data_IF_164413118262
#
_entry.id   IF_164413118262
#
_cell.length_a   1.000
_cell.length_b   1.000
_cell.length_c   1.000
_cell.angle_alpha   90.00
_cell.angle_beta   90.00
_cell.angle_gamma   90.00
#
_symmetry.space_group_name_H-M   'P 1'
#
loop_
_entity.id
_entity.type
_entity.pdbx_description
1 polymer ?
#
# COMPACT_ATOMS: atom_id res chain seq x y z
N UNK A 1 -4.30 -5.97 13.15
CA UNK A 1 -3.63 -5.61 11.79
C UNK A 1 -2.62 -4.81 12.17
N UNK A 2 -1.77 -4.48 11.14
CA UNK A 2 -0.08 -4.12 11.44
C UNK A 2 -0.07 -2.69 10.63
N UNK A 3 0.63 -1.76 11.09
CA UNK A 3 1.32 -0.52 9.82
C UNK A 3 2.45 -1.13 8.67
N UNK A 4 2.13 -0.82 7.58
CA UNK A 4 3.38 -1.46 6.72
C UNK A 4 4.42 -0.72 6.24
N UNK A 5 5.50 -1.88 6.75
CA UNK A 5 7.27 -1.12 6.81
C UNK A 5 7.96 -1.61 6.13
N UNK A 6 7.35 -1.35 4.45
CA UNK A 6 8.44 -2.22 3.55
C UNK A 6 9.31 -1.33 3.11
N UNK A 7 10.64 -2.05 2.58
CA UNK A 7 11.66 -1.57 2.68
C UNK A 7 12.49 -1.79 1.03
N UNK A 8 12.19 -0.69 0.27
CA UNK A 8 12.73 -0.70 -1.19
C UNK A 8 14.05 -0.21 -1.67
N UNK A 9 14.54 -1.75 -2.22
CA UNK A 9 15.89 -1.50 -3.31
C UNK A 9 15.46 -0.96 -4.45
N UNK A 10 15.62 0.29 -4.84
CA UNK A 10 15.61 0.83 -5.76
C UNK A 10 16.22 0.22 -7.33
N UNK A 11 17.50 -0.17 -6.44
CA UNK A 11 19.21 -0.56 -7.50
C UNK A 11 19.10 -1.77 -7.69
N UNK A 12 18.32 -3.33 -7.07
CA UNK A 12 18.25 -4.23 -7.28
C UNK A 12 18.10 -4.44 -8.88
N UNK A 13 19.22 -5.54 -8.85
CA UNK A 13 19.82 -6.41 -10.09
C UNK A 13 19.16 -7.83 -10.42
N UNK A 14 17.72 -8.00 -11.15
CA UNK A 14 17.26 -8.92 -11.62
C UNK A 14 18.00 -10.16 -12.00
N UNK A 15 17.92 -11.47 -11.75
CA UNK A 15 18.55 -12.48 -12.39
C UNK A 15 17.87 -12.68 -13.39
N UNK A 16 18.12 -13.76 -14.49
CA UNK A 16 17.54 -14.00 -15.51
C UNK A 16 16.02 -14.86 -14.85
N UNK A 17 16.26 -15.54 -14.13
CA UNK A 17 15.29 -16.32 -13.39
C UNK A 17 14.06 -15.44 -13.23
N UNK A 18 14.18 -14.78 -12.49
CA UNK A 18 13.20 -13.24 -12.39
C UNK A 18 12.59 -13.05 -13.45
N UNK A 19 13.55 -12.13 -14.37
CA UNK A 19 12.84 -11.73 -15.47
C UNK A 19 12.24 -12.68 -16.55
N UNK A 20 12.36 -14.28 -16.62
CA UNK A 20 11.74 -15.43 -17.10
C UNK A 20 10.38 -15.23 -16.54
N UNK A 21 10.75 -15.10 -15.24
CA UNK A 21 9.12 -15.22 -14.51
C UNK A 21 8.29 -14.50 -14.93
N UNK A 22 8.71 -13.11 -14.91
CA UNK A 22 7.70 -11.94 -15.38
C UNK A 22 7.33 -11.95 -16.75
N UNK A 23 7.90 -12.09 -17.47
CA UNK A 23 7.84 -12.49 -18.96
C UNK A 23 6.68 -14.03 -19.21
N UNK A 24 6.80 -15.07 -17.90
CA UNK A 24 5.42 -16.09 -18.39
C UNK A 24 4.25 -15.56 -17.33
N UNK A 25 4.47 -14.79 -16.58
CA UNK A 25 3.20 -14.24 -15.71
C UNK A 25 1.69 -13.89 -16.10
N UNK A 26 1.19 -14.94 -15.89
CA UNK A 26 -0.26 -13.94 -15.94
C UNK A 26 -0.99 -12.93 -16.69
N UNK A 27 -0.43 -11.89 -16.03
CA UNK A 27 -0.64 -10.55 -16.27
C UNK A 27 0.30 -9.96 -17.07
N UNK A 28 0.82 -10.81 -18.37
CA UNK A 28 2.15 -10.31 -19.43
C UNK A 28 1.71 -9.00 -19.85
N UNK A 29 0.18 -8.38 -20.15
CA UNK A 29 -0.06 -7.53 -20.43
C UNK A 29 -0.16 -5.97 -19.41
N UNK A 30 -0.55 -6.14 -18.03
CA UNK A 30 -0.12 -5.35 -17.39
C UNK A 30 0.83 -4.01 -17.47
N UNK A 31 0.64 -2.60 -18.02
CA UNK A 31 1.67 -1.79 -16.98
C UNK A 31 2.58 -1.79 -15.86
N UNK A 32 2.16 -2.22 -14.82
CA UNK A 32 3.26 -2.68 -13.83
C UNK A 32 2.62 -4.19 -13.67
N UNK A 33 3.93 -5.18 -13.87
CA UNK A 33 3.66 -6.27 -12.97
C UNK A 33 4.24 -6.46 -11.87
N UNK A 34 3.85 -7.42 -10.50
CA UNK A 34 4.17 -7.59 -9.27
C UNK A 34 3.96 -8.83 -8.75
N UNK A 35 5.27 -9.29 -8.56
CA UNK A 35 5.57 -11.05 -8.09
C UNK A 35 5.77 -10.81 -6.61
N UNK A 36 5.35 -11.65 -6.03
CA UNK A 36 5.33 -12.01 -4.22
C UNK A 36 6.04 -13.17 -4.10
N UNK A 37 7.03 -13.47 -3.30
CA UNK A 37 8.16 -14.43 -3.18
C UNK A 37 8.27 -14.88 -1.83
N UNK A 38 8.18 -15.82 -0.93
CA UNK A 38 8.40 -16.30 0.14
C UNK A 38 9.99 -16.38 0.32
N UNK A 39 10.41 -15.36 0.98
CA UNK A 39 12.43 -15.64 0.71
C UNK A 39 12.61 -16.42 2.01
N UNK A 40 12.43 -16.19 2.61
CA UNK A 40 12.56 -17.13 4.36
C UNK A 40 11.24 -17.44 5.41
N UNK A 41 11.68 -17.83 6.25
CA UNK A 41 10.72 -17.84 7.57
C UNK A 41 9.51 -16.47 7.32
N UNK A 42 10.78 -15.45 7.76
CA UNK A 42 10.21 -14.03 8.10
C UNK A 42 10.65 -12.97 6.99
N UNK A 43 10.70 -13.35 5.85
CA UNK A 43 10.68 -12.32 4.88
C UNK A 43 9.84 -12.40 3.62
N UNK A 44 9.19 -12.05 3.18
CA UNK A 44 8.18 -11.68 2.03
C UNK A 44 9.44 -10.64 1.23
N UNK A 45 9.89 -11.06 -0.30
CA UNK A 45 10.17 -10.21 -1.35
C UNK A 45 9.16 -10.09 -2.42
N UNK A 46 9.24 -8.74 -2.97
CA UNK A 46 7.97 -8.44 -3.54
C UNK A 46 8.76 -7.64 -4.80
N UNK A 47 8.49 -8.35 -5.76
CA UNK A 47 9.11 -7.42 -7.26
C UNK A 47 8.18 -6.69 -8.10
N UNK A 48 8.55 -5.45 -8.74
CA UNK A 48 7.92 -4.48 -9.42
C UNK A 48 8.57 -4.40 -10.62
N UNK A 49 7.91 -4.63 -11.75
CA UNK A 49 8.47 -4.48 -12.62
C UNK A 49 7.57 -3.34 -13.92
N UNK A 50 8.46 -2.19 -14.14
CA UNK A 50 7.73 -2.00 -15.29
C UNK A 50 7.75 -2.01 -16.45
N UNK A 51 6.67 -2.57 -16.69
CA UNK A 51 6.38 -3.56 -18.36
C UNK A 51 5.74 -2.21 -19.23
N UNK A 52 5.71 -0.85 -19.28
CA UNK A 52 5.75 0.17 -20.10
C UNK A 52 6.94 0.62 -21.09
N UNK A 53 6.84 0.67 -21.82
CA UNK A 53 7.91 1.67 -22.99
C UNK A 53 8.63 3.07 -22.11
N UNK A 54 7.59 3.50 -21.29
CA UNK A 54 8.34 4.95 -20.75
C UNK A 54 8.57 4.69 -19.20
N UNK A 55 8.95 5.94 -19.02
CA UNK A 55 9.46 5.88 -17.01
C UNK A 55 8.28 6.15 -16.34
N UNK A 56 8.06 5.28 -15.37
CA UNK A 56 7.25 4.95 -14.30
C UNK A 56 7.47 5.77 -13.28
N UNK A 57 7.26 7.25 -12.73
CA UNK A 57 7.03 7.72 -11.88
C UNK A 57 6.16 7.29 -10.14
N UNK A 58 7.36 6.69 -9.67
CA UNK A 58 6.40 5.94 -7.82
C UNK A 58 6.65 6.95 -6.91
N UNK A 59 5.22 7.53 -6.09
CA UNK A 59 5.21 8.12 -5.33
C UNK A 59 5.52 7.34 -4.07
N UNK A 60 6.45 7.55 -3.29
CA UNK A 60 6.70 6.67 -1.95
C UNK A 60 6.50 7.92 -0.43
N UNK A 61 6.96 7.73 0.28
CA UNK A 61 6.92 8.26 1.69
C UNK A 61 7.78 7.55 2.94
N UNK A 62 8.05 8.56 3.08
CA UNK A 62 9.54 8.29 3.89
C UNK A 62 10.29 7.18 3.61
N UNK A 63 10.58 6.83 2.55
CA UNK A 63 11.37 5.86 1.43
C UNK A 63 10.57 4.30 1.56
N UNK A 64 9.06 4.33 1.74
CA UNK A 64 8.26 3.56 1.57
C UNK A 64 7.19 3.50 0.44
N UNK A 65 6.99 2.78 -0.50
CA UNK A 65 5.81 2.56 -1.45
C UNK A 65 4.55 2.27 -0.73
N UNK A 66 3.51 3.14 -1.37
CA UNK A 66 2.31 3.02 -1.13
C UNK A 66 1.96 1.26 -1.46
N UNK A 67 1.93 0.43 -0.40
CA UNK A 67 1.56 -1.31 -0.39
C UNK A 67 1.06 -1.48 0.86
N UNK A 68 -0.18 -2.67 0.69
CA UNK A 68 -0.22 -2.88 2.11
C UNK A 68 -1.12 -4.57 1.47
N UNK A 69 -0.56 -5.03 2.74
CA UNK A 69 -0.83 -6.61 2.62
C UNK A 69 -2.68 -7.15 3.07
N UNK A 70 -3.27 -7.55 2.41
CA UNK A 70 -4.56 -8.48 2.11
C UNK A 70 -4.31 -10.33 2.40
N UNK A 71 -5.42 -10.37 3.36
CA UNK A 71 -5.52 -12.04 3.43
C UNK A 71 -7.13 -11.89 2.84
N UNK A 72 -7.41 -13.68 2.36
CA UNK A 72 -8.51 -14.00 2.60
C UNK A 72 -9.34 -14.13 4.30
N UNK A 73 -10.39 -13.79 4.21
CA UNK A 73 -10.81 -14.23 5.33
C UNK A 73 -11.47 -15.50 5.82
N UNK A 74 -12.34 -16.00 6.72
CA UNK A 74 -12.82 -17.54 6.93
C UNK A 74 -13.76 -17.02 5.67
N UNK A 75 -14.69 -16.15 5.18
CA UNK A 75 -15.52 -15.97 3.92
C UNK A 75 -14.92 -16.16 2.82
N UNK A 76 -13.78 -16.53 2.76
CA UNK A 76 -12.54 -16.12 1.50
C UNK A 76 -12.50 -14.63 0.89
N UNK A 77 -13.47 -13.78 1.59
CA UNK A 77 -13.04 -12.13 0.85
C UNK A 77 -11.86 -11.72 1.23
N UNK A 78 -11.16 -10.91 0.37
CA UNK A 78 -10.27 -10.17 0.80
C UNK A 78 -10.26 -9.20 1.97
N UNK A 79 -9.68 -9.16 2.68
CA UNK A 79 -9.58 -8.26 3.64
C UNK A 79 -8.10 -7.58 3.72
N UNK A 80 -7.83 -6.14 4.09
CA UNK A 80 -6.75 -5.50 5.00
C UNK A 80 -6.10 -6.14 5.73
N UNK A 81 -5.05 -6.52 5.86
CA UNK A 81 -4.34 -6.96 7.21
C UNK A 81 -2.58 -6.18 7.96
N UNK A 82 -3.11 -5.53 6.70
CA UNK A 82 -2.28 -4.21 6.99
C UNK A 82 -2.84 -3.05 6.59
N UNK A 83 -2.40 -1.54 7.17
CA UNK A 83 -2.86 -0.17 6.96
C UNK A 83 -1.27 0.74 6.63
N UNK A 84 -1.97 1.71 5.68
CA UNK A 84 -0.97 2.81 5.51
C UNK A 84 -1.41 4.26 6.76
N UNK A 85 -0.18 4.56 6.85
CA UNK A 85 -0.23 5.81 7.72
C UNK A 85 0.47 7.08 6.97
N UNK A 86 -0.48 7.99 6.59
CA UNK A 86 -0.05 9.31 6.03
C UNK A 86 0.92 10.14 6.52
N UNK A 87 1.44 11.25 6.82
CA UNK A 87 2.85 11.38 7.32
C UNK A 87 2.01 13.13 6.94
N UNK A 88 1.99 13.84 7.99
CA UNK A 88 1.28 15.30 7.72
C UNK A 88 2.26 16.20 7.58
N UNK A 89 3.88 15.70 7.86
CA UNK A 89 4.99 16.98 6.82
C UNK A 89 5.25 17.03 5.56
N UNK A 90 5.16 17.99 4.60
CA UNK A 90 5.07 17.95 3.16
C UNK A 90 6.71 17.35 3.17
N UNK A 91 7.93 16.84 3.88
CA UNK A 91 9.20 16.15 3.46
C UNK A 91 9.24 15.11 3.57
N UNK A 92 8.15 14.29 3.85
CA UNK A 92 8.20 12.93 4.17
C UNK A 92 7.80 12.43 2.33
N UNK A 93 7.30 13.05 1.89
CA UNK A 93 6.67 12.78 -0.41
C UNK A 93 7.27 12.88 -0.81
N UNK A 94 8.28 11.66 -1.35
CA UNK A 94 9.20 11.59 -2.25
C UNK A 94 8.85 10.86 -3.48
N UNK A 95 9.32 10.73 -4.98
CA UNK A 95 9.28 10.22 -5.69
C UNK A 95 10.37 9.74 -6.19
N UNK A 96 10.36 8.51 -6.91
CA UNK A 96 11.35 7.22 -7.51
C UNK A 96 10.88 6.80 -9.37
N UNK A 97 11.83 7.58 -9.90
CA UNK A 97 11.73 7.18 -11.66
C UNK A 97 11.90 5.94 -11.98
N UNK A 98 11.29 4.68 -12.12
CA UNK A 98 11.66 3.21 -12.57
C UNK A 98 11.46 3.39 -14.27
N UNK A 99 12.49 3.55 -14.81
CA UNK A 99 12.54 3.20 -15.96
C UNK A 99 12.27 2.04 -16.57
N UNK A 100 11.93 2.17 -18.49
CA UNK A 100 11.46 0.71 -18.80
C UNK A 100 12.16 -0.58 -18.37
N UNK A 101 10.85 -1.23 -18.18
CA UNK A 101 11.57 -2.96 -18.21
C UNK A 101 12.17 -2.88 -16.89
N UNK A 102 12.58 -1.89 -16.55
CA UNK A 102 13.60 -1.87 -14.66
C UNK A 102 12.51 -2.18 -13.50
N UNK A 103 13.07 -3.18 -12.88
CA UNK A 103 12.79 -4.79 -11.55
C UNK A 103 13.35 -4.05 -10.33
N UNK A 104 12.21 -3.67 -9.66
CA UNK A 104 12.59 -3.16 -7.93
C UNK A 104 12.24 -4.43 -7.34
N UNK A 105 13.03 -4.11 -5.90
CA UNK A 105 12.56 -5.13 -4.77
C UNK A 105 12.44 -4.36 -3.54
N UNK A 106 11.00 -4.69 -3.46
CA UNK A 106 10.85 -4.32 -1.76
C UNK A 106 10.54 -5.39 -0.81
N UNK A 107 10.91 -5.56 0.45
CA UNK A 107 10.43 -6.63 1.46
C UNK A 107 9.63 -6.45 2.54
N UNK A 108 9.23 -7.18 2.64
CA UNK A 108 8.09 -7.20 4.22
C UNK A 108 8.13 -8.07 4.69
N UNK A 109 7.98 -7.94 5.84
CA UNK A 109 7.63 -9.24 7.18
C UNK A 109 7.01 -10.47 6.73
N UNK A 110 7.24 -11.51 6.85
CA UNK A 110 6.05 -12.80 7.03
C UNK A 110 5.76 -12.72 7.98
N UNK A 111 4.23 -12.67 8.12
CA UNK A 111 3.35 -13.05 9.19
C UNK A 111 3.37 -14.48 9.95
N UNK A 112 3.15 -14.88 10.87
CA UNK A 112 2.97 -16.26 11.11
C UNK A 112 1.73 -15.73 12.53
N UNK A 113 1.20 -17.82 12.36
CA UNK A 113 0.07 -17.50 13.33
C UNK A 113 -0.75 -18.78 12.59
N UNK A 114 -1.54 -19.41 13.21
CA UNK A 114 -2.28 -20.56 12.96
C UNK A 114 -3.08 -20.25 12.23
N UNK A 115 -3.86 -19.69 11.44
CA UNK A 115 -4.81 -19.51 10.53
C UNK A 115 -4.03 -19.43 8.67
N UNK A 116 -4.74 -20.68 8.01
CA UNK A 116 -3.82 -20.80 6.62
C UNK A 116 -4.71 -19.87 5.88
N UNK A 117 -4.03 -18.79 4.90
CA UNK A 117 -5.07 -18.66 3.87
C UNK A 117 -4.23 -18.07 2.78
N UNK A 118 -4.76 -17.49 2.02
CA UNK A 118 -3.79 -16.96 0.83
C UNK A 118 -3.73 -15.16 1.39
N UNK A 119 -2.72 -14.89 0.87
CA UNK A 119 -2.39 -13.52 1.00
C UNK A 119 -1.88 -12.71 -0.30
N UNK A 120 -2.13 -11.70 -0.50
CA UNK A 120 -1.43 -10.79 -1.95
C UNK A 120 -1.28 -8.96 -1.22
N UNK A 121 -0.07 -8.71 -2.35
CA UNK A 121 -0.10 -7.29 -1.66
C UNK A 121 -0.69 -6.44 -3.12
N UNK A 122 -1.20 -5.13 -2.21
CA UNK A 122 -1.87 -4.08 -2.81
C UNK A 122 -1.53 -3.00 -2.66
N UNK A 123 -0.56 -2.47 -4.43
CA UNK A 123 0.01 -1.13 -4.12
C UNK A 123 -0.78 -0.53 -5.22
N UNK A 124 -0.74 0.69 -4.60
CA UNK A 124 -1.48 2.33 -4.60
C UNK A 124 -0.71 3.12 -5.52
N UNK A 125 -0.40 3.03 -7.18
CA UNK A 125 0.54 3.83 -8.16
C UNK A 125 -0.65 4.53 -8.93
N UNK A 126 -0.48 6.08 -8.75
CA UNK A 126 -1.18 6.78 -9.98
C UNK A 126 -2.50 6.56 -9.80
N UNK A 127 -3.24 7.00 -8.50
CA UNK A 127 -4.53 6.39 -7.90
C UNK A 127 -5.00 5.23 -8.66
N UNK A 128 -4.67 4.19 -9.07
CA UNK A 128 -4.34 2.71 -9.47
C UNK A 128 -4.42 1.46 -8.63
N UNK A 129 -5.05 0.86 -8.65
CA UNK A 129 -4.63 -0.81 -7.97
C UNK A 129 -3.88 -1.46 -8.73
N UNK A 130 -2.95 -1.98 -8.32
CA UNK A 130 -2.23 -3.48 -9.30
C UNK A 130 -1.91 -4.26 -8.07
N UNK A 131 -2.04 -5.70 -7.96
CA UNK A 131 -1.69 -6.72 -6.93
C UNK A 131 -0.76 -7.89 -7.67
N UNK A 132 0.01 -8.34 -6.21
CA UNK A 132 0.79 -9.46 -6.75
C UNK A 132 -0.04 -10.60 -7.16
N UNK A 133 1.04 -11.74 -7.70
CA UNK A 133 -0.20 -12.99 -7.13
C UNK A 133 0.00 -13.28 -5.73
N UNK A 134 -1.06 -14.61 -5.88
CA UNK A 134 -1.78 -14.89 -4.35
C UNK A 134 0.03 -15.64 -3.63
N UNK A 135 -0.03 -15.66 -2.45
CA UNK A 135 1.18 -16.91 -1.54
C UNK A 135 0.08 -17.97 -0.29
N UNK A 136 0.56 -18.39 -0.30
CA UNK A 136 -0.50 -19.11 1.14
C UNK A 136 0.43 -19.03 1.88
N UNK A 137 -0.20 -18.62 3.26
CA UNK A 137 0.86 -18.20 4.34
C UNK A 137 -0.18 -18.63 5.60
N UNK A 138 0.26 -18.64 6.74
CA UNK A 138 -0.16 -18.39 8.11
C UNK A 138 -0.14 -16.68 8.73
N UNK A 139 -1.52 -16.73 9.69
CA UNK A 139 -1.95 -15.31 9.77
C UNK A 139 -1.95 -15.67 11.22
N UNK A 140 -2.88 -14.29 12.14
CA UNK A 140 -3.20 -14.33 13.05
C UNK A 140 -4.41 -13.91 13.18
N UNK A 141 -5.51 -14.83 13.04
CA UNK A 141 -6.79 -14.32 12.99
C UNK A 141 -6.98 -12.97 13.02
N UNK A 142 -6.42 -12.32 14.20
CA UNK A 142 -7.13 -11.01 15.14
C UNK A 142 -6.04 -9.99 13.71
N UNK A 143 -5.39 -10.34 13.46
CA UNK A 143 -4.77 -9.39 12.30
C UNK A 143 -5.64 -9.08 11.23
N UNK A 144 -7.04 -9.24 11.28
CA UNK A 144 -8.05 -8.58 10.63
C UNK A 144 -8.76 -7.49 11.22
N UNK A 145 -8.09 -7.50 12.92
CA UNK A 145 -9.11 -6.47 13.54
C UNK A 145 -8.43 -4.84 13.21
N UNK A 146 -8.89 -4.14 13.79
CA UNK A 146 -8.39 -2.64 13.35
C UNK A 146 -8.01 -2.62 15.00
N UNK A 147 -6.81 -2.19 14.91
CA UNK A 147 -5.99 -2.05 16.15
C UNK A 147 -6.57 -0.54 16.40
N UNK A 148 -6.30 -0.67 18.02
CA UNK A 148 -6.68 1.17 18.51
C UNK A 148 -5.29 2.23 18.18
N UNK A 149 -4.50 1.78 18.14
CA UNK A 149 -3.03 2.63 17.22
C UNK A 149 -3.68 3.34 16.27
N UNK A 150 -4.03 2.30 15.10
CA UNK A 150 -4.61 3.25 13.54
C UNK A 150 -5.71 4.26 13.86
N UNK A 151 -6.46 4.26 14.76
CA UNK A 151 -8.02 5.24 14.77
C UNK A 151 -7.41 6.21 16.05
N UNK A 152 -6.33 5.64 17.06
CA UNK A 152 -5.88 7.35 17.18
C UNK A 152 -4.76 8.08 16.62
N UNK A 153 -4.10 7.33 15.24
CA UNK A 153 -3.13 8.04 14.44
C UNK A 153 -3.70 9.21 13.79
N UNK A 154 -2.53 10.16 13.47
CA UNK A 154 -3.18 11.65 13.12
C UNK A 154 -3.88 11.88 11.69
N UNK A 155 -3.31 11.44 10.57
CA UNK A 155 -4.03 10.53 9.86
C UNK A 155 -5.80 9.89 10.04
N UNK A 156 -5.91 9.49 10.41
CA UNK A 156 -7.38 9.28 10.79
C UNK A 156 -8.07 10.08 11.82
N UNK A 157 -7.75 10.18 12.93
CA UNK A 157 -8.19 11.61 13.18
C UNK A 157 -8.68 12.83 12.59
N UNK A 158 -7.33 13.25 11.15
CA UNK A 158 -7.82 14.44 10.62
C UNK A 158 -8.71 13.93 9.99
N UNK A 159 -9.00 13.07 8.88
CA UNK A 159 -9.96 12.84 8.08
C UNK A 159 -10.92 12.55 8.92
N UNK A 160 -10.99 12.13 10.35
CA UNK A 160 -12.92 12.23 10.58
C UNK A 160 -12.72 13.50 11.40
N UNK A 161 -11.98 14.68 11.26
CA UNK A 161 -12.26 16.08 11.77
C UNK A 161 -13.32 16.80 10.20
N UNK A 162 -12.75 15.96 9.50
CA UNK A 162 -13.03 16.33 7.81
C UNK A 162 -14.46 16.06 7.63
N UNK A 163 -14.32 14.70 7.83
CA UNK A 163 -15.28 13.59 7.21
C UNK A 163 -16.11 12.65 7.69
N UNK A 164 -15.84 11.38 7.89
CA UNK A 164 -16.48 10.32 8.81
C UNK A 164 -15.42 9.20 8.44
N UNK A 165 -15.91 7.80 9.23
CA UNK A 165 -14.75 6.59 9.62
C UNK A 165 -14.87 5.60 8.22
N UNK A 166 -15.83 5.97 7.28
CA UNK A 166 -15.81 5.22 6.12
C UNK A 166 -14.75 5.57 5.48
N UNK A 167 -14.52 6.88 4.83
CA UNK A 167 -13.32 7.65 4.33
C UNK A 167 -11.82 7.62 5.10
N UNK A 168 -11.99 7.35 6.71
CA UNK A 168 -11.06 6.95 6.88
C UNK A 168 -10.21 6.20 6.70
N UNK A 169 -11.20 4.95 6.80
CA UNK A 169 -10.62 3.41 6.09
C UNK A 169 -9.96 3.67 4.74
N UNK A 170 -10.99 4.16 3.64
CA UNK A 170 -10.77 4.28 2.74
C UNK A 170 -9.27 4.88 2.43
N UNK A 171 -8.56 5.71 3.61
CA UNK A 171 -7.34 6.57 3.21
C UNK A 171 -6.49 5.68 3.55
N UNK A 172 -6.80 5.12 4.79
CA UNK A 172 -5.91 4.37 5.42
C UNK A 172 -5.58 2.70 4.69
N UNK A 173 -6.42 2.28 3.59
CA UNK A 173 -6.38 1.15 3.09
C UNK A 173 -6.03 1.05 2.11
N UNK A 174 -5.47 2.05 1.24
CA UNK A 174 -4.88 2.81 0.28
C UNK A 174 -6.28 2.35 -0.99
N UNK A 175 -7.37 2.69 -0.36
CA UNK A 175 -8.90 2.69 -1.33
C UNK A 175 -8.07 3.58 -2.20
N UNK A 176 -8.72 3.85 -4.06
CA UNK A 176 -8.39 4.79 -5.17
C UNK A 176 -9.08 6.20 -4.65
N UNK A 177 -9.01 7.03 -4.98
CA UNK A 177 -9.36 8.51 -5.05
C UNK A 177 -9.45 9.08 -3.40
N UNK A 178 -9.27 8.11 -2.47
CA UNK A 178 -9.59 8.45 -0.86
C UNK A 178 -8.70 9.61 -0.92
N UNK A 179 -7.45 9.71 -0.70
CA UNK A 179 -6.52 11.18 -0.67
C UNK A 179 -7.18 12.47 -1.68
N UNK A 180 -7.33 12.07 -2.31
CA UNK A 180 -8.07 13.21 -3.16
C UNK A 180 -9.32 13.76 -2.59
N UNK A 181 -10.58 12.49 -1.91
CA UNK A 181 -11.75 12.70 -1.45
C UNK A 181 -11.66 14.07 -0.40
N UNK A 182 -10.54 13.28 0.69
CA UNK A 182 -9.87 13.52 2.10
C UNK A 182 -9.50 15.21 1.41
N UNK A 183 -8.69 15.78 0.54
CA UNK A 183 -8.36 16.52 0.69
C UNK A 183 -8.80 17.78 0.01
N UNK A 184 -10.39 17.43 -0.58
CA UNK A 184 -11.45 18.52 -1.32
C UNK A 184 -12.58 18.74 0.17
N UNK A 185 -12.08 17.25 1.25
CA UNK A 185 -13.53 18.02 2.36
C UNK A 185 -12.39 18.44 3.38
N UNK A 186 -11.21 18.61 3.22
CA UNK A 186 -10.32 19.06 4.32
C UNK A 186 -10.42 20.81 3.99
N UNK A 187 -10.20 20.92 2.86
CA UNK A 187 -10.27 22.52 2.47
C UNK A 187 -11.50 23.49 2.88
N UNK A 188 -12.51 22.36 2.70
CA UNK A 188 -13.98 23.18 3.09
C UNK A 188 -13.78 22.73 4.51
N UNK A 189 -13.90 22.14 5.23
CA UNK A 189 -13.43 22.27 6.78
C UNK A 189 -13.03 23.36 7.34
N UNK A 190 -11.54 23.69 6.15
CA UNK A 190 -10.87 24.68 7.18
C UNK A 190 -11.06 25.96 6.52
N UNK A 191 -11.98 25.98 5.21
CA UNK A 191 -12.70 27.44 4.98
C UNK A 191 -13.75 27.97 6.00
N UNK A 192 -14.18 26.64 6.63
CA UNK A 192 -15.66 26.97 7.47
C UNK A 192 -15.02 26.91 8.95
N UNK A 193 -13.66 26.74 9.51
CA UNK A 193 -13.23 27.38 10.51
C UNK A 193 -12.94 28.61 10.59
N UNK A 194 -11.87 28.92 9.88
CA UNK A 194 -11.69 30.40 8.98
C UNK A 194 -12.96 31.54 8.97
N UNK A 195 -13.62 31.18 8.46
CA UNK A 195 -14.80 31.88 8.62
C UNK A 195 -15.38 32.30 10.27
N UNK A 196 -15.53 31.07 10.55
CA UNK A 196 -16.17 31.08 12.10
C UNK A 196 -14.89 31.86 13.09
N UNK A 197 -13.92 31.93 12.67
CA UNK A 197 -12.88 32.59 13.69
C UNK A 197 -13.07 34.32 13.46
N UNK A 198 -13.14 34.32 11.93
CA UNK A 198 -13.18 35.99 11.22
C UNK A 198 -14.14 36.50 12.09
N UNK A 199 -15.22 35.44 12.43
CA UNK A 199 -16.64 36.44 13.12
C UNK A 199 -16.63 36.73 14.66
N UNK A 200 -15.62 36.53 15.12
CA UNK A 200 -15.26 36.36 16.58
C UNK A 200 -14.54 37.56 16.67
#
# INVERSE_FOLDING_TARGET
MDYNKNQSDFEFIANEDLKTEFNENENSKSKIQIIAKITNDSIISIYLKNNTKDTLTLSKQDWHLYLIQEAKNKNGKWKPIEYWSYSWCGNSYLSEKITSQKIIKTETEKYNGTFETEIRFKFLIDNKIYYSNQLKCKIDITQFDIPEELTKHSTYNNVLRASNKELAEKVMFLEPNSMKEFSEKHEIWLKKITEKNKGK
#
